data_IF_423764874950
#
_entry.id   IF_423764874950
#
_cell.length_a   1.000
_cell.length_b   1.000
_cell.length_c   1.000
_cell.angle_alpha   90.00
_cell.angle_beta   90.00
_cell.angle_gamma   90.00
#
_symmetry.space_group_name_H-M   'P 1'
#
loop_
_entity.id
_entity.type
_entity.pdbx_description
1 polymer ?
#
# COMPACT_ATOMS: atom_id res chain seq x y z
N UNK A 1 17.49 -6.07 -16.18
CA UNK A 1 16.17 -5.57 -16.83
C UNK A 1 15.09 -5.31 -16.33
N UNK A 2 14.91 -5.90 -14.59
CA UNK A 2 13.45 -4.93 -13.98
C UNK A 2 13.81 -4.04 -13.30
N UNK A 3 15.09 -3.74 -13.20
CA UNK A 3 15.29 -2.25 -12.48
C UNK A 3 15.43 -1.00 -13.20
N UNK A 4 15.65 -1.43 -15.05
CA UNK A 4 15.41 -0.56 -15.84
C UNK A 4 13.87 -0.12 -16.12
N UNK A 5 13.19 -0.87 -15.75
CA UNK A 5 11.62 -0.92 -15.98
C UNK A 5 11.24 -0.31 -14.42
N UNK A 6 11.12 -0.77 -12.86
CA UNK A 6 11.40 0.26 -12.12
C UNK A 6 11.41 1.48 -12.46
N UNK A 7 10.31 2.41 -12.68
CA UNK A 7 10.59 3.82 -12.44
C UNK A 7 10.30 4.25 -10.80
N UNK A 8 11.05 4.29 -9.50
CA UNK A 8 10.60 4.66 -8.65
C UNK A 8 10.33 6.14 -7.91
N UNK A 9 10.43 7.03 -8.96
CA UNK A 9 9.59 8.55 -8.74
C UNK A 9 8.26 8.20 -9.40
N UNK A 10 7.77 7.25 -10.22
CA UNK A 10 6.38 7.72 -10.20
C UNK A 10 5.66 6.68 -8.88
N UNK A 11 6.11 5.76 -8.62
CA UNK A 11 5.36 5.16 -7.54
C UNK A 11 5.51 5.93 -6.22
N UNK A 12 6.52 7.22 -5.93
CA UNK A 12 7.00 7.76 -4.86
C UNK A 12 5.53 8.76 -4.96
N UNK A 13 5.47 9.94 -6.55
CA UNK A 13 4.70 10.51 -7.01
C UNK A 13 3.07 10.10 -6.17
N UNK A 14 2.98 8.59 -6.89
CA UNK A 14 1.62 7.95 -6.25
C UNK A 14 1.33 7.77 -4.80
N UNK A 15 1.89 7.32 -4.07
CA UNK A 15 2.30 7.19 -2.09
C UNK A 15 2.84 8.15 -1.56
N UNK A 16 3.28 10.23 -2.14
CA UNK A 16 3.13 10.99 -1.76
C UNK A 16 1.90 11.12 -0.84
N UNK A 17 0.61 10.81 -1.37
CA UNK A 17 -0.75 11.43 -0.09
C UNK A 17 -0.68 10.58 0.82
N UNK A 18 -0.66 9.43 0.76
CA UNK A 18 -0.45 8.25 1.92
C UNK A 18 0.67 8.64 2.92
N UNK A 19 1.97 8.48 2.63
CA UNK A 19 3.31 8.64 3.03
C UNK A 19 3.96 10.08 2.96
N UNK A 20 3.72 11.28 3.32
CA UNK A 20 4.12 12.48 2.80
C UNK A 20 6.00 12.95 3.23
N UNK A 21 5.91 12.60 4.34
CA UNK A 21 7.64 12.64 4.65
C UNK A 21 8.36 11.46 3.60
N UNK A 22 9.38 12.10 2.79
CA UNK A 22 10.20 11.84 1.78
C UNK A 22 10.80 10.90 1.88
N UNK A 23 11.63 10.98 3.58
CA UNK A 23 12.46 9.48 3.84
C UNK A 23 11.87 8.92 4.18
N UNK A 24 10.92 8.47 4.86
CA UNK A 24 9.38 7.05 4.58
C UNK A 24 9.30 6.72 3.67
N UNK A 25 8.46 7.88 3.01
CA UNK A 25 8.11 7.41 1.28
C UNK A 25 9.93 7.17 0.42
N UNK A 26 10.65 7.44 0.73
CA UNK A 26 11.65 6.56 -0.39
C UNK A 26 11.88 5.31 0.28
N UNK A 27 12.10 4.87 1.58
CA UNK A 27 12.53 3.55 2.40
C UNK A 27 11.06 2.45 2.22
N UNK A 28 9.51 2.95 2.16
CA UNK A 28 8.43 2.35 1.49
C UNK A 28 8.80 1.69 0.08
N UNK A 29 9.19 2.96 -0.73
CA UNK A 29 9.15 2.66 -2.10
C UNK A 29 10.48 2.22 -2.58
N UNK A 30 11.38 1.87 -1.80
CA UNK A 30 12.48 0.93 -1.71
C UNK A 30 11.78 -0.78 -1.27
N UNK A 31 11.29 -0.91 -0.28
CA UNK A 31 11.11 -2.42 0.16
C UNK A 31 10.00 -2.52 -1.12
N UNK A 32 9.03 -2.04 -1.56
CA UNK A 32 8.22 -2.60 -2.72
C UNK A 32 8.67 -2.80 -3.95
N UNK A 33 9.90 -2.24 -4.60
CA UNK A 33 10.53 -1.94 -5.73
C UNK A 33 11.91 -2.73 -5.85
N UNK A 34 12.65 -2.79 -4.76
CA UNK A 34 14.03 -3.54 -4.66
C UNK A 34 14.29 -4.65 -4.01
N UNK A 35 13.29 -5.21 -2.74
CA UNK A 35 13.34 -5.77 -2.54
C UNK A 35 12.23 -7.26 -2.78
N UNK A 36 12.93 -8.30 -2.14
CA UNK A 36 12.17 -9.88 -2.76
C UNK A 36 12.70 -10.29 -4.07
N UNK A 37 11.92 -11.11 -4.61
CA UNK A 37 12.34 -11.92 -5.89
C UNK A 37 11.72 -10.80 -6.74
N UNK A 38 12.58 -11.19 -8.13
CA UNK A 38 12.66 -10.18 -9.10
C UNK A 38 11.03 -10.26 -9.73
N UNK A 39 10.48 -11.49 -9.87
CA UNK A 39 8.98 -11.15 -10.73
C UNK A 39 7.74 -10.48 -9.68
N UNK A 40 8.09 -10.64 -8.15
CA UNK A 40 7.31 -9.79 -7.37
C UNK A 40 7.59 -8.68 -7.37
N UNK A 41 8.93 -7.90 -7.56
CA UNK A 41 8.96 -6.42 -7.90
C UNK A 41 8.75 -6.01 -9.39
N UNK A 42 8.57 -6.47 -10.43
CA UNK A 42 7.81 -6.28 -11.85
C UNK A 42 6.37 -6.26 -11.63
N UNK A 43 5.86 -7.31 -10.61
CA UNK A 43 4.60 -7.11 -10.90
C UNK A 43 3.78 -6.31 -10.00
N UNK A 44 4.85 -5.97 -8.97
CA UNK A 44 4.33 -4.66 -7.74
C UNK A 44 3.83 -3.12 -8.81
N UNK A 45 5.58 -3.26 -9.88
CA UNK A 45 5.33 -1.89 -10.64
C UNK A 45 4.49 -2.02 -11.42
N UNK A 46 4.13 -2.86 -11.83
CA UNK A 46 3.35 -2.95 -13.39
C UNK A 46 1.81 -2.45 -12.61
N UNK A 47 1.73 -3.01 -11.73
CA UNK A 47 -0.15 -3.16 -10.65
C UNK A 47 -0.10 -2.07 -10.36
N UNK A 48 0.52 -1.41 -9.76
CA UNK A 48 0.94 -0.12 -9.06
C UNK A 48 0.76 1.28 -10.75
N UNK A 49 1.66 0.84 -11.16
CA UNK A 49 1.38 1.37 -12.54
C UNK A 49 0.86 2.32 -13.30
N UNK A 50 -0.11 0.98 -13.41
CA UNK A 50 -1.42 0.47 -14.12
C UNK A 50 -2.76 1.37 -13.26
N UNK A 51 -2.62 0.88 -12.21
CA UNK A 51 -3.86 1.50 -11.08
C UNK A 51 -3.50 3.14 -11.08
N UNK A 52 -2.00 3.94 -11.50
CA UNK A 52 -1.79 5.15 -11.13
C UNK A 52 -2.01 5.61 -12.73
N UNK A 53 -1.53 5.08 -13.28
CA UNK A 53 -2.65 5.66 -15.18
C UNK A 53 -3.82 5.71 -14.90
N UNK A 54 -4.64 4.74 -14.71
CA UNK A 54 -6.19 4.66 -14.09
C UNK A 54 -6.67 6.15 -13.84
N UNK A 55 -6.27 6.14 -12.63
CA UNK A 55 -6.12 7.11 -11.62
C UNK A 55 -5.79 8.58 -12.50
N UNK A 56 -4.87 8.85 -13.06
CA UNK A 56 -4.48 9.99 -14.30
C UNK A 56 -5.79 9.71 -15.15
N UNK A 57 -6.15 8.83 -15.76
CA UNK A 57 -7.71 8.82 -17.00
C UNK A 57 -8.82 9.26 -16.23
N UNK A 58 -8.98 8.75 -15.08
CA UNK A 58 -10.37 9.26 -14.54
C UNK A 58 -9.94 10.75 -13.61
N UNK A 59 -9.22 11.45 -13.75
CA UNK A 59 -9.10 12.88 -13.37
C UNK A 59 -8.97 12.60 -11.71
N UNK A 60 -8.54 11.70 -11.41
CA UNK A 60 -8.49 11.81 -10.16
C UNK A 60 -7.36 11.43 -9.16
N UNK A 61 -7.61 12.33 -7.88
CA UNK A 61 -6.05 12.65 -7.34
C UNK A 61 -6.05 11.64 -6.02
N UNK A 62 -5.09 10.82 -5.84
CA UNK A 62 -4.84 10.15 -4.06
C UNK A 62 -5.09 11.04 -3.56
N UNK A 63 -5.74 10.67 -1.88
CA UNK A 63 -5.77 11.61 -0.94
C UNK A 63 -5.62 11.08 0.41
N UNK A 64 -4.72 11.46 1.04
CA UNK A 64 -4.57 10.69 1.99
C UNK A 64 -6.05 9.83 3.21
N UNK A 65 -6.00 9.05 3.36
CA UNK A 65 -7.21 8.06 3.78
C UNK A 65 -7.71 8.49 4.45
N UNK A 66 -9.11 8.49 4.53
CA UNK A 66 -10.28 8.86 5.67
C UNK A 66 -10.75 8.04 6.33
N UNK A 67 -10.80 8.38 7.69
CA UNK A 67 -11.39 6.83 8.36
C UNK A 67 -10.23 6.14 9.18
N UNK A 68 -11.14 4.82 9.32
CA UNK A 68 -10.52 4.13 9.91
C UNK A 68 -8.88 3.37 8.62
N UNK A 69 -7.87 3.11 9.40
CA UNK A 69 -7.00 2.33 9.04
C UNK A 69 -6.06 1.71 9.70
N UNK A 70 -5.23 0.52 9.21
CA UNK A 70 -4.46 -0.42 9.74
C UNK A 70 -2.84 -0.41 9.45
N UNK A 71 -2.15 -0.61 10.01
CA UNK A 71 -0.71 -0.19 10.09
C UNK A 71 -0.19 -1.90 9.68
N UNK A 72 0.48 -1.08 8.61
CA UNK A 72 1.69 -2.14 7.74
C UNK A 72 2.63 -2.73 9.01
N UNK A 73 2.27 -3.90 9.36
CA UNK A 73 3.63 -4.81 10.49
C UNK A 73 4.89 -4.98 10.06
N UNK A 74 6.01 -3.85 10.53
CA UNK A 74 7.18 -4.41 10.68
C UNK A 74 7.69 -5.94 11.47
N UNK A 75 7.66 -6.93 10.59
CA UNK A 75 7.79 -7.90 11.03
C UNK A 75 9.74 -8.62 11.50
N UNK A 76 9.75 -7.82 12.60
CA UNK A 76 11.30 -8.49 12.87
C UNK A 76 11.54 -9.82 13.03
N UNK A 77 12.72 -10.58 12.32
CA UNK A 77 12.93 -11.75 13.35
C UNK A 77 12.95 -12.06 14.54
N UNK A 78 12.46 -13.21 14.76
CA UNK A 78 12.70 -13.53 16.79
C UNK A 78 13.62 -13.27 17.34
N UNK A 79 14.70 -12.77 16.98
CA UNK A 79 16.07 -12.74 17.81
C UNK A 79 16.25 -11.56 17.93
N UNK A 80 15.68 -10.45 17.02
CA UNK A 80 15.32 -9.01 17.03
C UNK A 80 14.38 -8.60 17.71
N UNK A 81 13.03 -9.35 17.61
CA UNK A 81 11.99 -9.50 18.59
C UNK A 81 11.52 -8.50 20.10
N UNK A 82 12.75 -8.72 20.47
CA UNK A 82 13.19 -8.16 21.90
C UNK A 82 13.60 -6.76 22.01
N UNK A 83 14.06 -5.91 21.00
CA UNK A 83 13.99 -4.42 20.52
C UNK A 83 12.74 -3.27 20.48
N UNK A 84 11.96 -3.81 20.78
CA UNK A 84 10.46 -3.38 20.26
C UNK A 84 10.39 -1.95 20.52
N UNK A 85 11.43 -1.09 20.93
CA UNK A 85 10.81 0.10 21.65
C UNK A 85 10.68 1.19 20.81
N UNK A 86 10.84 1.08 19.34
CA UNK A 86 10.76 2.22 18.70
C UNK A 86 10.08 2.40 17.13
N UNK A 87 9.83 1.12 17.19
CA UNK A 87 9.03 1.13 15.54
C UNK A 87 8.21 -0.48 15.05
N UNK A 88 7.30 -0.45 15.35
CA UNK A 88 6.80 -1.97 14.99
C UNK A 88 5.72 -1.54 13.99
N UNK A 89 5.96 -0.55 12.63
CA UNK A 89 5.09 -0.57 11.23
C UNK A 89 6.03 0.00 10.35
N UNK A 90 5.51 0.09 9.52
CA UNK A 90 5.80 0.71 8.47
C UNK A 90 5.34 2.13 8.36
N UNK A 91 5.52 3.03 7.58
CA UNK A 91 5.15 4.20 7.49
C UNK A 91 4.03 4.49 6.89
N UNK A 92 3.48 3.31 5.78
CA UNK A 92 2.83 3.62 5.14
C UNK A 92 1.02 2.74 6.31
N UNK A 93 0.26 3.50 5.93
CA UNK A 93 -1.26 2.92 6.55
C UNK A 93 -1.78 2.50 5.67
N UNK A 94 -2.64 1.22 5.59
CA UNK A 94 -3.60 0.94 5.21
C UNK A 94 -5.31 0.96 5.01
N UNK A 95 -5.89 1.98 4.23
CA UNK A 95 -7.83 2.22 4.76
C UNK A 95 -8.55 0.86 4.57
N UNK A 96 -9.08 0.66 5.59
CA UNK A 96 -10.03 -0.68 5.66
C UNK A 96 -11.26 -0.37 5.03
N UNK A 97 -11.89 0.72 5.13
CA UNK A 97 -13.32 1.54 4.68
C UNK A 97 -13.05 0.74 2.97
N UNK A 98 -12.21 0.59 2.11
CA UNK A 98 -12.94 -0.13 0.80
C UNK A 98 -12.73 -1.79 1.03
N UNK A 99 -12.34 -2.41 2.22
CA UNK A 99 -12.22 -3.65 2.55
C UNK A 99 -13.74 -4.15 2.74
N UNK A 100 -14.56 -3.16 3.60
CA UNK A 100 -15.71 -3.04 4.14
C UNK A 100 -17.05 -2.96 3.03
N UNK A 101 -16.63 -3.01 1.87
CA UNK A 101 -17.41 -3.76 0.53
C UNK A 101 -17.26 -5.03 0.24
N UNK A 102 -16.17 -5.76 0.51
CA UNK A 102 -16.71 -7.54 0.38
C UNK A 102 -16.76 -7.88 2.10
N UNK A 103 -16.47 -7.30 2.89
CA UNK A 103 -16.90 -7.57 3.95
C UNK A 103 -17.30 -7.12 5.47
N UNK A 104 -18.77 -7.46 6.01
CA UNK A 104 -18.91 -6.83 6.84
C UNK A 104 -17.77 -5.95 8.47
N UNK A 105 -17.99 -4.40 8.43
CA UNK A 105 -17.09 -3.65 9.76
C UNK A 105 -17.36 -4.67 11.09
N UNK A 106 -15.95 -4.97 11.47
CA UNK A 106 -16.14 -5.79 12.92
C UNK A 106 -16.34 -7.55 12.69
N UNK A 107 -16.70 -8.13 11.00
CA UNK A 107 -16.47 -9.53 11.07
C UNK A 107 -15.42 -10.09 10.70
N UNK A 108 -15.33 -11.86 11.46
CA UNK A 108 -14.13 -11.95 11.39
C UNK A 108 -13.34 -12.29 9.53
N UNK A 109 -14.14 -12.27 8.57
CA UNK A 109 -13.76 -12.32 7.10
C UNK A 109 -13.34 -10.79 6.75
N UNK A 110 -13.57 -10.21 7.76
CA UNK A 110 -12.67 -8.74 7.30
C UNK A 110 -11.46 -8.41 7.70
N UNK A 111 -11.37 -9.28 9.47
CA UNK A 111 -10.38 -9.14 9.90
C UNK A 111 -9.58 -10.17 9.36
N UNK A 112 -9.92 -11.22 8.73
CA UNK A 112 -9.12 -12.43 7.63
C UNK A 112 -8.48 -11.57 6.28
N UNK A 113 -9.05 -10.86 5.49
CA UNK A 113 -8.63 -9.64 4.44
C UNK A 113 -8.05 -9.10 5.16
N UNK A 114 -7.64 -8.58 6.45
CA UNK A 114 -6.16 -7.52 6.63
C UNK A 114 -5.47 -8.57 6.52
N UNK A 115 -5.54 -9.66 7.56
CA UNK A 115 -4.32 -10.22 7.45
C UNK A 115 -3.85 -10.70 6.18
N UNK A 116 -4.37 -11.37 5.55
CA UNK A 116 -4.20 -11.92 4.27
C UNK A 116 -3.50 -10.71 3.28
N UNK A 117 -3.80 -9.69 3.40
CA UNK A 117 -2.88 -8.79 2.75
C UNK A 117 -2.00 -8.47 3.43
N UNK A 118 -1.54 -8.16 4.89
CA UNK A 118 -1.07 -7.40 5.68
C UNK A 118 0.32 -8.80 5.99
N UNK A 119 -0.04 -10.22 5.65
CA UNK A 119 0.92 -11.11 5.83
C UNK A 119 2.23 -11.70 4.64
N UNK A 120 3.04 -11.99 5.27
CA UNK A 120 4.59 -12.08 4.47
C UNK A 120 5.52 -10.87 4.40
N UNK A 121 6.67 -11.27 3.75
CA UNK A 121 7.70 -9.64 3.94
C UNK A 121 7.44 -8.23 3.43
N UNK A 122 8.00 -7.49 3.66
CA UNK A 122 7.70 -6.37 3.23
C UNK A 122 6.99 -5.47 1.60
N UNK A 123 8.03 -6.37 1.13
CA UNK A 123 7.80 -5.95 -0.33
C UNK A 123 6.42 -6.54 -0.98
N UNK A 124 5.78 -7.76 -0.56
CA UNK A 124 4.62 -7.99 -0.30
C UNK A 124 3.29 -7.32 0.69
N UNK A 125 3.43 -7.11 1.53
CA UNK A 125 2.97 -6.25 2.34
C UNK A 125 2.58 -4.70 2.11
N UNK A 126 3.58 -4.33 1.71
CA UNK A 126 3.62 -3.06 1.67
C UNK A 126 2.58 -2.29 0.16
N UNK A 127 3.00 -3.26 -1.01
CA UNK A 127 2.46 -3.60 -2.10
C UNK A 127 1.63 -3.86 -2.50
N UNK A 128 0.79 -4.52 -1.15
CA UNK A 128 -0.48 -5.20 -1.25
C UNK A 128 -1.29 -3.30 -0.32
N UNK A 129 -0.96 -3.09 0.66
CA UNK A 129 -1.29 -1.36 1.31
C UNK A 129 -1.23 -0.54 0.49
N UNK A 130 -0.53 -0.33 -0.54
CA UNK A 130 -0.48 0.78 -1.71
C UNK A 130 -1.62 0.03 -2.75
N UNK A 131 -1.73 -1.01 -3.10
CA UNK A 131 -2.60 -0.67 -4.01
C UNK A 131 -4.14 -0.81 -3.27
N UNK A 132 -4.38 -1.61 -1.91
CA UNK A 132 -5.79 -0.91 -1.37
C UNK A 132 -5.92 0.61 -1.14
N UNK A 133 -4.79 1.19 -0.93
CA UNK A 133 -4.95 3.11 -0.80
C UNK A 133 -5.40 3.78 -1.89
N UNK A 134 -4.44 2.89 -3.48
CA UNK A 134 -4.93 3.38 -4.49
C UNK A 134 -6.55 3.21 -5.29
N UNK A 135 -6.80 1.95 -4.68
CA UNK A 135 -8.50 1.29 -5.05
C UNK A 135 -9.26 2.00 -4.49
N UNK A 136 -8.61 2.29 -3.21
CA UNK A 136 -9.90 3.68 -2.08
C UNK A 136 -9.76 4.67 -2.89
N UNK A 137 -8.74 5.46 -3.34
CA UNK A 137 -9.00 6.76 -4.04
C UNK A 137 -9.70 6.39 -5.38
N UNK A 138 -9.80 5.42 -6.12
CA UNK A 138 -10.70 4.70 -7.75
C UNK A 138 -12.06 4.90 -7.14
N UNK A 139 -12.33 4.24 -6.28
CA UNK A 139 -13.58 3.83 -5.52
C UNK A 139 -14.14 5.66 -4.88
N UNK A 140 -13.56 6.23 -4.53
CA UNK A 140 -13.97 7.28 -3.97
C UNK A 140 -14.49 8.34 -4.84
N UNK A 141 -13.39 8.23 -5.55
CA UNK A 141 -13.73 9.19 -7.30
C UNK A 141 -14.48 8.96 -8.22
N UNK A 142 -15.24 7.55 -7.87
CA UNK A 142 -16.32 7.05 -8.95
C UNK A 142 -17.35 6.88 -7.67
N UNK A 143 -17.81 7.34 -6.39
CA UNK A 143 -18.26 7.58 -5.65
C UNK A 143 -18.72 9.11 -5.32
N UNK A 144 -17.85 10.03 -5.11
CA UNK A 144 -18.23 11.32 -5.50
C UNK A 144 -18.79 11.67 -7.37
N UNK A 145 -18.98 10.94 -8.20
CA UNK A 145 -19.30 10.92 -9.75
C UNK A 145 -20.86 11.04 -9.81
N UNK A 146 -21.81 10.53 -8.79
CA UNK A 146 -22.82 10.31 -9.10
C UNK A 146 -23.83 11.46 -8.79
N UNK A 147 -24.54 11.81 -9.87
CA UNK A 147 -25.64 13.28 -10.03
C UNK A 147 -26.49 13.18 -9.10
#
# INVERSE_FOLDING_TARGET
MVAALTRPERLSALLEPFVPDAEDRDFVVRCITREGPVHHRGANFALLGLLGALLDELGARPKAPKGETVGVPLRLPPHLAHHRDTDTEYPLQMPVAILEKLAPKGSPELDALIDCLLDGPAHHALANAALICLLDAVFAHLGDGDP
#
